data_IF_078624344352
#
_entry.id   IF_078624344352
#
_cell.length_a   1.000
_cell.length_b   1.000
_cell.length_c   1.000
_cell.angle_alpha   90.00
_cell.angle_beta   90.00
_cell.angle_gamma   90.00
#
_symmetry.space_group_name_H-M   'P 1'
#
loop_
_entity.id
_entity.type
_entity.pdbx_description
1 polymer ?
#
# COMPACT_ATOMS: atom_id res chain seq x y z
N UNK A 1 5.77 16.49 -0.66
CA UNK A 1 4.47 16.64 -0.42
C UNK A 1 3.94 17.29 -1.69
N UNK A 2 2.95 16.57 -2.29
CA UNK A 2 2.32 18.11 -3.57
C UNK A 2 0.96 17.88 -2.97
N UNK A 3 0.77 19.04 -3.47
CA UNK A 3 -0.18 20.03 -2.60
C UNK A 3 -1.00 21.00 -3.78
N UNK A 4 -1.96 21.04 -3.83
CA UNK A 4 -2.86 21.15 -4.77
C UNK A 4 -3.90 22.37 -3.78
N UNK A 5 -3.67 23.58 -4.08
CA UNK A 5 -3.80 24.96 -3.14
C UNK A 5 -5.36 25.43 -3.85
N UNK A 6 -5.09 25.22 -4.65
CA UNK A 6 -6.63 26.31 -5.47
C UNK A 6 -7.43 24.91 -6.21
N UNK A 7 -7.32 23.75 -5.64
CA UNK A 7 -8.27 22.88 -6.08
C UNK A 7 -8.75 22.53 -7.71
N UNK A 8 -8.19 22.73 -8.46
CA UNK A 8 -8.12 22.61 -10.24
C UNK A 8 -7.75 21.02 -10.15
N UNK A 9 -7.12 20.38 -9.38
CA UNK A 9 -6.99 18.86 -9.66
C UNK A 9 -5.51 18.91 -9.88
N UNK A 10 -4.78 19.50 -10.05
CA UNK A 10 -3.00 19.59 -9.99
C UNK A 10 -2.23 20.51 -8.96
N UNK A 11 -1.38 19.85 -8.59
CA UNK A 11 -0.73 19.97 -7.48
C UNK A 11 0.60 21.52 -7.92
N UNK A 12 0.17 22.33 -7.19
CA UNK A 12 1.09 24.09 -7.31
C UNK A 12 1.39 24.18 -6.35
N UNK A 13 1.95 23.13 -5.28
CA UNK A 13 2.68 23.94 -4.29
C UNK A 13 3.37 22.04 -3.92
N UNK A 14 4.89 22.17 -3.70
CA UNK A 14 6.07 21.01 -3.84
C UNK A 14 6.57 21.05 -2.45
N UNK A 15 6.22 19.97 -1.26
CA UNK A 15 7.14 20.49 -0.22
C UNK A 15 8.17 19.51 0.17
N UNK A 16 9.52 19.44 0.25
CA UNK A 16 10.48 18.89 0.48
C UNK A 16 10.10 18.52 2.42
N UNK A 17 9.58 17.26 2.25
CA UNK A 17 9.10 16.20 4.12
C UNK A 17 10.47 16.02 4.86
N UNK A 18 11.30 14.95 4.00
CA UNK A 18 12.65 14.60 4.55
C UNK A 18 13.51 14.58 2.61
N UNK A 19 14.96 14.94 3.28
CA UNK A 19 15.94 14.86 2.43
C UNK A 19 17.28 13.52 2.84
N UNK A 20 17.89 13.59 1.83
CA UNK A 20 19.63 12.63 1.82
C UNK A 20 19.09 11.44 2.47
N UNK A 21 18.29 10.19 1.72
CA UNK A 21 17.56 9.43 1.86
C UNK A 21 18.84 8.66 0.62
N UNK A 22 18.58 6.98 0.99
CA UNK A 22 19.52 6.42 0.83
C UNK A 22 18.05 5.25 -0.46
N UNK A 23 17.81 5.27 -1.36
CA UNK A 23 16.76 4.90 -2.12
C UNK A 23 15.71 4.68 -1.31
N UNK A 24 14.78 5.31 -1.16
CA UNK A 24 13.60 5.47 0.00
C UNK A 24 12.44 4.20 -0.77
N UNK A 25 12.38 3.63 -0.44
CA UNK A 25 10.75 2.86 -0.94
C UNK A 25 9.70 2.08 0.04
N UNK A 26 8.94 1.88 -0.14
CA UNK A 26 8.01 1.21 0.49
C UNK A 26 7.09 2.49 1.71
N UNK A 27 6.54 3.83 1.20
CA UNK A 27 6.61 4.79 1.57
C UNK A 27 5.03 4.84 2.35
N UNK A 28 4.85 4.34 3.90
CA UNK A 28 3.67 4.61 4.62
C UNK A 28 3.58 6.07 5.60
N UNK A 29 2.78 7.31 5.05
CA UNK A 29 2.39 8.48 5.98
C UNK A 29 1.37 7.45 7.04
N UNK A 30 1.91 8.20 7.91
CA UNK A 30 1.29 8.19 9.71
C UNK A 30 1.26 9.30 10.52
N UNK A 31 0.48 9.31 11.43
CA UNK A 31 0.46 9.84 12.56
C UNK A 31 1.71 10.29 13.09
N UNK A 32 2.15 11.66 12.59
CA UNK A 32 3.29 12.59 13.03
C UNK A 32 4.45 12.05 11.94
N UNK A 33 4.02 11.65 11.08
CA UNK A 33 5.40 11.53 10.18
C UNK A 33 5.04 10.24 9.00
N UNK A 34 6.13 10.24 8.50
CA UNK A 34 6.43 8.91 7.71
C UNK A 34 7.01 8.09 8.15
N UNK A 35 6.47 6.75 7.76
CA UNK A 35 7.33 5.40 7.68
C UNK A 35 7.83 5.15 6.49
N UNK A 36 9.68 4.49 5.94
CA UNK A 36 9.39 4.15 4.97
C UNK A 36 10.51 3.04 5.37
N UNK A 37 10.97 2.44 3.90
CA UNK A 37 12.35 1.67 3.89
C UNK A 37 13.09 2.44 3.21
N UNK A 38 14.51 2.88 4.08
CA UNK A 38 15.63 3.74 3.57
C UNK A 38 17.13 2.96 4.07
N UNK A 39 17.28 2.69 2.69
CA UNK A 39 18.60 1.35 3.10
C UNK A 39 19.23 1.62 3.88
N UNK A 40 19.61 0.55 4.53
CA UNK A 40 19.03 -0.92 5.22
C UNK A 40 18.04 -0.96 6.31
N UNK A 41 17.69 0.11 6.79
CA UNK A 41 16.59 -0.21 7.54
C UNK A 41 15.45 0.60 7.08
N UNK A 42 13.92 0.09 7.93
CA UNK A 42 12.89 0.50 8.00
C UNK A 42 12.96 1.59 8.72
N UNK A 43 12.39 2.78 8.74
CA UNK A 43 12.73 4.28 9.30
C UNK A 43 11.48 4.69 9.28
N UNK A 44 11.32 5.62 10.96
CA UNK A 44 10.32 6.36 11.15
C UNK A 44 10.83 7.93 11.00
N UNK A 45 10.35 8.91 10.05
CA UNK A 45 10.64 10.17 9.68
C UNK A 45 9.59 11.10 9.95
N UNK A 46 9.73 11.65 11.45
CA UNK A 46 9.05 12.00 12.11
C UNK A 46 8.96 13.49 11.69
N UNK A 47 8.04 14.35 12.13
CA UNK A 47 7.52 15.83 12.42
C UNK A 47 7.35 15.93 13.29
N UNK A 48 7.96 16.80 14.29
CA UNK A 48 7.39 17.14 15.54
C UNK A 48 6.50 18.48 15.78
N UNK A 49 6.17 19.36 15.11
CA UNK A 49 6.02 20.44 15.21
C UNK A 49 4.72 20.76 14.03
N UNK A 50 4.55 20.22 12.89
CA UNK A 50 3.71 20.17 11.90
C UNK A 50 3.85 21.28 10.70
N UNK A 51 5.32 21.18 10.85
CA UNK A 51 5.63 22.09 9.58
C UNK A 51 5.93 21.23 8.65
N UNK A 52 5.64 20.00 7.80
CA UNK A 52 5.26 19.35 6.82
C UNK A 52 7.04 18.72 6.62
N UNK A 53 7.39 18.77 7.37
CA UNK A 53 9.35 18.36 7.39
C UNK A 53 9.49 17.68 8.62
N UNK A 54 10.55 16.28 8.21
CA UNK A 54 10.81 15.40 9.46
C UNK A 54 12.10 16.44 9.88
N UNK A 55 12.07 16.36 11.25
CA UNK A 55 13.23 16.87 12.35
C UNK A 55 13.95 15.50 12.42
N UNK A 56 13.10 13.88 12.49
CA UNK A 56 13.97 12.96 13.27
C UNK A 56 14.10 11.91 12.05
N UNK A 57 14.70 11.11 12.38
CA UNK A 57 14.93 9.39 11.78
C UNK A 57 15.48 8.40 12.51
N UNK A 58 14.30 7.74 13.06
CA UNK A 58 14.17 6.62 13.96
C UNK A 58 14.16 5.11 13.23
N UNK A 59 15.14 4.64 13.57
CA UNK A 59 14.82 3.17 12.80
C UNK A 59 13.99 1.96 13.64
N UNK A 60 13.42 1.41 13.11
CA UNK A 60 12.28 0.64 13.10
C UNK A 60 12.49 -0.57 13.18
N UNK A 61 13.46 -1.34 12.10
CA UNK A 61 13.61 -2.57 11.69
C UNK A 61 15.04 -2.40 11.08
N UNK A 62 15.44 -3.23 11.16
CA UNK A 62 16.46 -3.75 10.45
C UNK A 62 18.28 -3.72 10.91
N UNK A 63 19.35 -4.26 10.17
CA UNK A 63 19.32 -4.22 9.04
C UNK A 63 18.99 -4.75 7.99
N UNK A 64 18.34 -4.81 6.89
CA UNK A 64 17.83 -5.80 5.65
C UNK A 64 19.76 -6.11 4.56
N UNK A 65 19.58 -7.08 4.39
CA UNK A 65 20.75 -7.68 3.33
C UNK A 65 20.25 -6.30 2.37
N UNK A 66 21.86 -5.88 1.66
CA UNK A 66 21.57 -4.79 0.41
C UNK A 66 22.84 -5.82 -0.48
N UNK A 67 23.08 -6.61 -0.32
CA UNK A 67 24.24 -6.79 -0.84
C UNK A 67 24.57 -7.03 -2.02
N UNK A 68 23.44 -8.08 -2.89
CA UNK A 68 23.03 -8.41 -3.75
C UNK A 68 22.11 -7.55 -4.99
N UNK A 69 21.62 -6.97 -4.34
CA UNK A 69 20.00 -6.05 -5.01
C UNK A 69 19.95 -4.93 -4.32
N UNK A 70 19.13 -3.97 -4.40
CA UNK A 70 18.92 -2.64 -4.53
C UNK A 70 17.49 -2.33 -4.86
N UNK A 71 16.66 -3.17 -5.86
CA UNK A 71 15.72 -2.90 -6.22
C UNK A 71 14.75 -4.30 -5.57
N UNK A 72 14.78 -5.54 -5.62
CA UNK A 72 13.66 -6.06 -4.89
C UNK A 72 13.46 -6.13 -3.31
N UNK A 73 13.86 -4.69 -2.62
CA UNK A 73 14.01 -4.79 -1.71
C UNK A 73 12.58 -4.38 -0.76
N UNK A 74 12.49 -3.90 0.50
CA UNK A 74 11.03 -3.73 1.34
C UNK A 74 10.34 -2.63 0.73
N UNK A 75 8.82 -2.81 0.55
CA UNK A 75 8.07 -2.05 -0.58
C UNK A 75 6.81 -2.32 -0.03
N UNK A 76 5.85 -1.26 -0.87
CA UNK A 76 4.41 -2.08 -0.46
C UNK A 76 3.49 -1.69 0.88
N UNK A 77 4.34 -1.29 1.62
CA UNK A 77 3.87 -1.31 3.09
C UNK A 77 1.93 -0.90 3.05
N UNK A 78 1.45 -1.77 3.89
CA UNK A 78 -0.21 -1.53 4.31
C UNK A 78 -0.30 -1.69 5.58
N UNK A 79 -0.41 -0.70 6.24
CA UNK A 79 -2.09 -1.09 7.85
C UNK A 79 -2.39 -2.47 7.59
N UNK A 80 -2.67 -3.33 8.38
CA UNK A 80 -3.34 -4.32 8.30
C UNK A 80 -4.87 -3.50 9.76
N UNK A 81 -6.09 -4.45 9.10
CA UNK A 81 -7.12 -4.02 10.06
C UNK A 81 -6.18 -4.41 11.90
N UNK A 82 -5.63 -5.34 12.00
CA UNK A 82 -4.99 -6.46 12.98
C UNK A 82 -3.98 -5.19 13.91
N UNK A 83 -3.42 -3.86 13.23
CA UNK A 83 -2.92 -2.43 13.63
C UNK A 83 -1.40 -2.87 13.23
N UNK A 84 -1.18 -4.17 12.68
CA UNK A 84 0.21 -4.58 11.86
C UNK A 84 0.52 -3.74 10.90
N UNK A 85 2.02 -3.46 10.52
CA UNK A 85 2.44 -3.27 9.30
C UNK A 85 2.87 -4.23 8.55
N UNK A 86 2.18 -4.39 6.97
CA UNK A 86 2.83 -5.22 6.30
C UNK A 86 3.47 -4.80 5.44
N UNK A 87 4.40 -5.66 4.72
CA UNK A 87 5.32 -5.02 4.20
C UNK A 87 6.01 -6.60 3.07
N UNK A 88 6.65 -5.99 1.24
CA UNK A 88 7.29 -7.21 0.99
C UNK A 88 8.61 -7.00 0.97
N UNK A 89 8.92 -8.20 0.36
CA UNK A 89 11.06 -8.19 0.48
C UNK A 89 10.95 -9.11 -0.84
N UNK A 90 12.00 -8.77 -1.98
CA UNK A 90 12.45 -9.29 -3.02
C UNK A 90 13.10 -10.77 -2.57
N UNK A 91 13.19 -11.25 -3.84
CA UNK A 91 14.38 -12.50 -3.55
C UNK A 91 15.53 -12.86 -3.67
N UNK A 92 16.48 -11.77 -4.31
CA UNK A 92 17.88 -11.78 -4.19
C UNK A 92 18.74 -11.30 -3.24
N UNK A 93 18.07 -10.87 -1.77
CA UNK A 93 19.00 -10.41 -0.67
C UNK A 93 18.25 -11.44 -0.25
N UNK A 94 19.21 -11.91 0.75
CA UNK A 94 19.46 -12.98 2.21
C UNK A 94 19.06 -12.29 3.34
N UNK A 95 17.89 -11.56 3.99
CA UNK A 95 17.55 -10.62 5.04
C UNK A 95 17.12 -12.07 6.48
N UNK A 96 17.93 -11.57 7.80
CA UNK A 96 17.60 -12.41 8.93
C UNK A 96 17.29 -11.04 10.09
N UNK A 97 16.49 -10.52 9.89
CA UNK A 97 15.93 -9.50 11.02
C UNK A 97 15.20 -9.60 12.40
N UNK A 98 15.95 -9.10 13.40
CA UNK A 98 15.31 -9.25 14.59
C UNK A 98 14.82 -8.18 15.34
N UNK A 99 13.57 -8.31 15.59
CA UNK A 99 12.74 -7.31 16.59
C UNK A 99 13.46 -6.91 18.10
N UNK A 100 12.97 -5.83 18.47
CA UNK A 100 13.34 -5.24 19.91
C UNK A 100 13.06 -6.27 20.91
N UNK A 101 11.87 -7.12 20.91
CA UNK A 101 11.28 -8.37 21.62
C UNK A 101 12.18 -9.79 21.10
N UNK A 102 12.90 -9.59 20.46
CA UNK A 102 13.96 -11.14 20.13
C UNK A 102 13.22 -11.95 18.78
N UNK A 103 12.24 -11.39 18.62
CA UNK A 103 11.38 -12.09 17.57
C UNK A 103 12.31 -11.81 16.06
N UNK A 104 11.80 -12.80 15.27
CA UNK A 104 12.99 -12.79 14.03
C UNK A 104 12.32 -13.38 12.98
N UNK A 105 12.63 -13.04 11.30
CA UNK A 105 12.20 -13.41 10.22
C UNK A 105 13.67 -13.29 9.14
N UNK A 106 13.41 -14.59 8.61
CA UNK A 106 14.21 -15.34 7.80
C UNK A 106 14.06 -15.01 5.86
N UNK A 107 14.22 -13.93 5.72
CA UNK A 107 13.84 -13.75 4.09
C UNK A 107 15.16 -14.19 3.09
N UNK A 108 14.52 -15.40 2.76
CA UNK A 108 15.41 -16.06 1.58
C UNK A 108 14.78 -16.44 0.35
N UNK A 109 13.55 -15.61 -0.51
CA UNK A 109 12.97 -15.98 -0.95
C UNK A 109 12.33 -14.26 -1.33
N UNK A 110 11.51 -14.11 -2.29
CA UNK A 110 10.29 -12.96 -2.01
C UNK A 110 9.20 -13.47 -1.17
N UNK A 111 9.02 -12.38 -0.50
CA UNK A 111 8.28 -12.38 1.15
C UNK A 111 7.32 -11.32 1.17
N UNK A 112 6.11 -11.65 2.38
CA UNK A 112 5.28 -10.45 3.13
C UNK A 112 5.80 -10.97 4.17
N UNK A 113 5.99 -10.21 5.23
CA UNK A 113 6.33 -9.69 6.46
C UNK A 113 5.79 -8.96 7.25
N UNK A 114 5.42 -9.01 8.13
CA UNK A 114 4.52 -8.02 9.59
C UNK A 114 5.45 -7.40 10.24
N UNK A 115 5.26 -6.03 10.86
CA UNK A 115 5.97 -5.57 12.14
C UNK A 115 5.30 -4.50 12.97
N UNK A 116 5.29 -4.45 13.67
CA UNK A 116 4.35 -3.95 14.70
C UNK A 116 5.34 -1.88 14.74
N UNK A 117 4.74 -0.89 14.35
CA UNK A 117 4.92 0.14 14.00
C UNK A 117 6.23 1.01 14.82
N UNK A 118 6.14 0.88 16.18
CA UNK A 118 7.40 0.83 17.26
C UNK A 118 8.54 -0.24 16.87
N UNK A 119 8.20 -0.95 16.26
CA UNK A 119 9.57 -1.96 15.51
C UNK A 119 9.54 -2.95 17.19
N UNK A 120 8.44 -3.31 18.05
CA UNK A 120 8.76 -4.24 19.20
C UNK A 120 8.89 -5.24 18.52
N UNK A 121 7.91 -5.99 17.29
CA UNK A 121 7.47 -7.17 17.20
C UNK A 121 8.07 -7.46 15.60
N UNK A 122 8.36 -8.23 14.90
CA UNK A 122 8.23 -8.57 13.70
C UNK A 122 7.82 -10.59 13.45
N UNK A 123 7.26 -10.43 12.21
CA UNK A 123 6.74 -11.90 12.00
C UNK A 123 6.56 -12.27 10.52
N UNK A 124 7.20 -13.32 10.08
CA UNK A 124 6.96 -14.16 8.64
C UNK A 124 5.41 -14.08 8.04
N UNK A 125 4.64 -13.58 7.12
CA UNK A 125 3.81 -13.52 6.82
C UNK A 125 3.71 -14.96 5.73
N UNK A 126 4.38 -14.80 4.56
CA UNK A 126 3.97 -16.15 3.72
C UNK A 126 6.39 -15.83 3.01
N UNK A 127 6.07 -17.19 2.76
CA UNK A 127 7.35 -17.05 2.18
C UNK A 127 7.11 -17.70 0.79
N UNK A 128 8.44 -17.77 -0.32
CA UNK A 128 7.63 -18.12 -1.69
C UNK A 128 8.11 -16.51 -2.61
N UNK A 129 7.30 -16.45 -3.72
CA UNK A 129 6.93 -15.54 -4.22
C UNK A 129 8.80 -14.81 -4.85
N UNK A 130 8.58 -13.82 -6.16
CA UNK A 130 9.67 -13.45 -6.31
C UNK A 130 10.00 -12.00 -6.20
N UNK A 131 9.12 -11.16 -6.62
CA UNK A 131 9.46 -9.90 -6.77
C UNK A 131 7.98 -9.14 -6.19
N UNK A 132 7.68 -9.47 -4.94
CA UNK A 132 6.38 -8.41 -4.57
C UNK A 132 6.70 -7.15 -4.41
N UNK A 133 6.14 -6.26 -5.38
CA UNK A 133 5.90 -4.67 -5.49
C UNK A 133 4.45 -4.38 -5.83
N UNK A 134 3.96 -4.73 -4.47
CA UNK A 134 2.36 -3.83 -4.26
C UNK A 134 1.26 -4.67 -2.85
N UNK A 135 1.04 -4.40 -2.36
CA UNK A 135 -0.08 -4.71 -1.54
C UNK A 135 -1.62 -4.16 -1.56
N UNK A 136 -2.38 -4.98 -1.70
CA UNK A 136 -3.85 -4.33 -1.44
C UNK A 136 -4.57 -5.45 -0.47
N UNK A 137 -5.22 -4.63 -0.04
CA UNK A 137 -6.67 -5.51 1.34
C UNK A 137 -7.59 -5.01 0.62
N UNK A 138 -8.57 -6.35 0.87
CA UNK A 138 -9.91 -5.56 0.30
C UNK A 138 -10.74 -5.66 1.60
N UNK A 139 -12.50 -5.29 1.33
CA UNK A 139 -12.86 -5.05 2.51
C UNK A 139 -12.92 -5.88 4.26
N UNK A 140 -12.67 -7.28 3.94
CA UNK A 140 -12.57 -8.35 4.29
C UNK A 140 -11.16 -9.04 5.20
N UNK A 141 -10.20 -8.07 4.66
CA UNK A 141 -8.96 -7.81 5.08
C UNK A 141 -8.03 -8.65 4.50
N UNK A 142 -8.41 -9.77 3.71
CA UNK A 142 -7.31 -10.60 2.90
C UNK A 142 -6.70 -9.51 1.86
N UNK A 143 -4.99 -9.95 2.31
CA UNK A 143 -4.33 -9.56 1.33
C UNK A 143 -4.05 -9.96 0.30
N UNK A 144 -3.48 -9.13 -0.66
CA UNK A 144 -3.05 -9.42 -2.04
C UNK A 144 -2.17 -9.01 -1.90
N UNK A 145 -0.76 -9.51 -3.09
CA UNK A 145 0.15 -9.13 -3.46
C UNK A 145 0.27 -8.95 -5.40
N UNK A 146 1.01 -7.80 -5.67
CA UNK A 146 1.53 -7.77 -6.91
C UNK A 146 2.74 -8.26 -7.20
N UNK A 147 3.24 -9.54 -7.92
CA UNK A 147 4.24 -10.01 -8.03
C UNK A 147 4.91 -10.30 -9.33
N UNK A 148 6.25 -9.57 -9.45
CA UNK A 148 7.11 -9.52 -10.89
C UNK A 148 7.98 -10.66 -11.02
N UNK A 149 7.58 -11.63 -12.38
CA UNK A 149 8.13 -12.65 -12.62
C UNK A 149 7.63 -14.14 -11.87
N UNK A 150 6.32 -13.92 -10.85
CA UNK A 150 5.78 -14.88 -10.35
C UNK A 150 4.08 -14.92 -11.09
N UNK A 151 3.73 -14.35 -10.70
CA UNK A 151 2.07 -14.07 -10.42
C UNK A 151 1.73 -12.62 -10.25
N UNK A 152 0.77 -11.98 -11.22
CA UNK A 152 0.57 -11.11 -11.48
C UNK A 152 0.05 -9.94 -9.62
N UNK A 153 -0.98 -10.65 -9.38
CA UNK A 153 -1.96 -11.14 -8.16
C UNK A 153 -1.88 -12.48 -7.40
N UNK A 154 -1.38 -12.28 -6.02
CA UNK A 154 -1.33 -13.15 -5.55
C UNK A 154 -2.56 -13.24 -4.09
N UNK A 155 -3.53 -14.01 -3.50
CA UNK A 155 -3.73 -13.68 -2.67
C UNK A 155 -2.77 -14.43 -1.37
N UNK A 156 -2.67 -13.60 -0.16
CA UNK A 156 -1.84 -14.33 1.01
C UNK A 156 -2.05 -14.46 1.93
N UNK A 157 -2.02 -15.83 1.44
CA UNK A 157 -2.17 -16.88 3.01
C UNK A 157 -1.11 -16.65 4.39
N UNK A 158 -2.09 -16.78 5.32
CA UNK A 158 -0.44 -16.60 6.67
C UNK A 158 -0.42 -18.11 6.62
N UNK A 159 1.39 -17.74 6.37
CA UNK A 159 2.03 -19.20 6.55
C UNK A 159 2.13 -20.17 5.08
N UNK A 160 1.76 -18.97 4.19
CA UNK A 160 1.59 -19.77 2.54
C UNK A 160 2.73 -20.19 2.18
N UNK A 161 3.16 -20.82 1.14
CA UNK A 161 4.31 -21.39 0.83
C UNK A 161 4.01 -21.22 -1.03
N UNK A 162 4.79 -20.00 -1.46
CA UNK A 162 4.28 -19.60 -3.04
C UNK A 162 5.51 -19.84 -4.02
N UNK A 163 5.01 -20.59 -5.26
CA UNK A 163 6.60 -20.63 -5.93
C UNK A 163 7.61 -19.50 -5.88
N UNK A 164 8.79 -20.06 -6.19
CA UNK A 164 10.12 -19.10 -6.11
C UNK A 164 10.85 -19.90 -7.53
N UNK A 165 12.06 -18.76 -7.44
CA UNK A 165 13.01 -19.22 -8.66
C UNK A 165 14.17 -20.64 -7.53
N UNK A 166 14.30 -21.40 -8.02
CA UNK A 166 14.98 -22.44 -7.71
C UNK A 166 14.46 -23.11 -6.25
N UNK A 167 13.38 -22.47 -6.10
CA UNK A 167 12.97 -22.85 -4.19
C UNK A 167 12.03 -23.87 -4.50
N UNK A 168 11.86 -25.23 -3.72
CA UNK A 168 11.22 -26.29 -3.57
C UNK A 168 10.05 -25.47 -2.55
N UNK A 169 8.88 -26.42 -2.87
CA UNK A 169 8.15 -26.18 -1.49
C UNK A 169 8.48 -26.79 -0.04
N UNK A 170 7.73 -26.25 1.00
CA UNK A 170 7.85 -26.44 2.29
C UNK A 170 7.78 -27.82 2.98
N UNK A 171 7.62 -28.70 1.85
CA UNK A 171 6.65 -30.38 2.06
C UNK A 171 5.15 -30.46 2.03
N UNK A 172 4.28 -29.38 2.66
CA UNK A 172 3.07 -29.51 2.47
C UNK A 172 2.37 -29.07 0.50
N UNK A 173 2.88 -28.56 -0.09
CA UNK A 173 2.65 -27.90 -1.21
C UNK A 173 2.49 -26.20 -1.59
N UNK A 174 2.48 -25.64 -2.79
CA UNK A 174 2.12 -24.22 -2.65
C UNK A 174 1.01 -23.83 -2.77
N UNK A 175 0.85 -22.93 -1.76
CA UNK A 175 -0.24 -22.28 -2.08
C UNK A 175 -1.03 -21.99 -3.15
N UNK A 176 -2.53 -22.03 -3.33
CA UNK A 176 -3.26 -22.31 -4.47
C UNK A 176 -2.78 -20.42 -5.53
N UNK A 177 -2.87 -21.17 -6.80
CA UNK A 177 -2.30 -19.69 -7.55
C UNK A 177 -4.53 -18.55 -7.72
N UNK A 178 -3.92 -17.27 -7.74
CA UNK A 178 -5.18 -16.84 -7.59
C UNK A 178 -5.60 -16.74 -9.21
N UNK A 179 -4.41 -16.68 -10.38
CA UNK A 179 -4.66 -16.34 -12.11
C UNK A 179 -3.46 -16.97 -12.41
N UNK A 180 -3.65 -17.20 -13.70
CA UNK A 180 -2.14 -18.10 -14.81
C UNK A 180 -1.88 -17.39 -15.54
N UNK A 181 -2.87 -16.24 -15.93
CA UNK A 181 -2.04 -15.36 -17.06
C UNK A 181 -1.29 -14.16 -16.49
N UNK A 182 -0.75 -13.74 -17.57
CA UNK A 182 0.92 -12.85 -16.80
C UNK A 182 0.68 -11.02 -17.37
N UNK A 183 -0.37 -10.72 -17.91
CA UNK A 183 -0.92 -9.38 -18.56
C UNK A 183 0.36 -9.42 -19.26
N UNK A 184 0.75 -10.60 -20.70
CA UNK A 184 2.16 -10.03 -21.15
C UNK A 184 2.89 -9.58 -20.81
N UNK A 185 3.17 -9.60 -19.58
CA UNK A 185 4.51 -8.54 -18.70
C UNK A 185 5.29 -9.64 -17.63
N UNK A 186 6.24 -8.95 -17.64
CA UNK A 186 7.33 -9.72 -16.47
C UNK A 186 7.34 -8.51 -15.04
N UNK A 187 6.88 -7.73 -15.20
CA UNK A 187 7.17 -6.77 -14.36
C UNK A 187 5.43 -6.09 -13.76
N UNK A 188 4.83 -6.49 -12.99
CA UNK A 188 3.95 -5.87 -12.44
C UNK A 188 3.97 -5.53 -11.14
N UNK A 189 3.55 -4.31 -10.64
CA UNK A 189 3.45 -3.53 -9.55
C UNK A 189 2.83 -2.67 -9.49
N UNK A 190 2.53 -1.92 -8.16
CA UNK A 190 1.01 -1.66 -7.43
C UNK A 190 -0.10 -2.09 -7.18
N UNK A 191 -0.83 -2.20 -6.64
CA UNK A 191 -1.74 -2.82 -6.51
C UNK A 191 -2.61 -2.11 -5.06
N UNK A 192 -4.14 -1.94 -6.61
CA UNK A 192 -5.20 -1.65 -5.20
C UNK A 192 -6.57 -2.56 -5.34
N UNK A 193 -7.56 -2.71 -4.99
CA UNK A 193 -8.83 -3.14 -5.16
C UNK A 193 -9.44 -2.21 -4.93
N UNK A 194 -10.13 -1.39 -5.80
CA UNK A 194 -11.10 -0.34 -5.91
C UNK A 194 -12.17 -0.62 -5.35
N UNK A 195 -12.55 0.25 -4.33
CA UNK A 195 -13.94 -0.13 -3.87
C UNK A 195 -14.55 1.11 -3.04
N UNK A 196 -14.06 1.99 -3.69
CA UNK A 196 -15.00 3.73 -3.71
C UNK A 196 -16.02 3.34 -4.60
N UNK A 197 -16.96 4.57 -4.45
CA UNK A 197 -18.44 4.44 -5.10
C UNK A 197 -17.92 5.59 -6.84
N UNK A 198 -17.39 6.30 -6.70
CA UNK A 198 -17.15 7.26 -7.43
C UNK A 198 -16.96 7.05 -8.82
N UNK A 199 -16.13 6.21 -8.97
CA UNK A 199 -15.96 5.45 -10.43
C UNK A 199 -17.19 4.89 -10.86
N UNK A 200 -17.27 4.27 -12.13
CA UNK A 200 -18.93 3.71 -12.15
C UNK A 200 -18.92 2.19 -11.92
N UNK A 201 -19.87 2.21 -11.33
CA UNK A 201 -20.02 0.32 -10.88
C UNK A 201 -19.07 -0.70 -11.73
N UNK A 202 -18.93 -0.41 -13.26
CA UNK A 202 -17.87 -1.14 -13.94
C UNK A 202 -16.67 -0.92 -13.67
N UNK A 203 -16.29 -0.45 -12.98
CA UNK A 203 -14.64 -0.27 -12.16
C UNK A 203 -14.53 -0.52 -10.69
N UNK A 204 -15.90 -0.87 -10.58
CA UNK A 204 -15.84 -0.96 -8.76
C UNK A 204 -15.63 -2.85 -8.68
N UNK A 205 -14.81 -3.01 -7.32
CA UNK A 205 -14.75 -4.32 -6.48
C UNK A 205 -13.58 -5.16 -7.96
N UNK A 206 -12.57 -4.15 -8.27
CA UNK A 206 -11.49 -4.62 -9.06
C UNK A 206 -10.15 -4.57 -8.91
N UNK A 207 -8.99 -5.23 -9.24
CA UNK A 207 -7.85 -5.28 -9.23
C UNK A 207 -7.42 -4.53 -10.03
N UNK A 208 -6.50 -3.11 -9.72
CA UNK A 208 -5.75 -2.51 -10.85
C UNK A 208 -4.10 -2.45 -10.36
N UNK A 209 -3.56 -2.91 -10.91
CA UNK A 209 -2.29 -2.36 -11.20
C UNK A 209 -1.15 -2.17 -11.98
N UNK A 210 -0.22 -1.69 -11.93
CA UNK A 210 0.79 -1.25 -12.87
C UNK A 210 1.53 -2.18 -13.97
N UNK A 211 1.70 -1.94 -15.09
CA UNK A 211 2.53 -2.53 -16.00
C UNK A 211 3.83 -1.85 -16.41
N UNK A 212 4.70 -1.83 -15.63
CA UNK A 212 6.05 -0.90 -16.32
C UNK A 212 6.87 -1.37 -17.40
N UNK A 213 6.66 -2.88 -18.21
CA UNK A 213 6.79 -3.25 -19.05
C UNK A 213 6.03 -2.88 -20.77
N UNK A 214 4.98 -2.27 -20.27
CA UNK A 214 3.91 -2.38 -21.33
C UNK A 214 3.09 -1.05 -21.50
N UNK A 215 3.58 -0.02 -20.13
CA UNK A 215 2.65 1.10 -19.81
C UNK A 215 1.51 1.29 -20.10
N UNK A 216 1.20 0.32 -19.57
CA UNK A 216 -0.86 0.16 -19.10
C UNK A 216 -0.90 -0.19 -17.45
N UNK A 217 -2.44 0.11 -17.31
CA UNK A 217 -2.71 -0.40 -15.87
C UNK A 217 -4.15 -1.17 -16.43
N UNK A 218 -3.03 -2.52 -15.71
CA UNK A 218 -3.90 -3.58 -15.80
C UNK A 218 -5.00 -3.62 -15.01
N UNK A 219 -6.12 -4.33 -15.65
CA UNK A 219 -7.36 -4.67 -14.76
C UNK A 219 -8.00 -6.48 -14.29
N UNK A 220 -7.98 -6.89 -13.42
CA UNK A 220 -8.84 -8.27 -12.84
C UNK A 220 -10.01 -7.55 -11.83
N UNK A 221 -11.17 -8.83 -12.70
CA UNK A 221 -12.31 -9.26 -11.50
C UNK A 221 -12.24 -10.22 -10.59
N UNK A 222 -12.64 -9.83 -9.17
CA UNK A 222 -12.23 -10.49 -8.49
C UNK A 222 -13.53 -11.79 -8.36
N UNK A 223 -12.85 -12.96 -8.12
CA UNK A 223 -14.29 -13.98 -8.27
C UNK A 223 -14.48 -15.10 -7.11
N UNK A 224 -15.39 -14.95 -6.42
CA UNK A 224 -15.02 -16.11 -5.54
C UNK A 224 -15.68 -17.20 -5.29
N UNK A 225 -15.44 -18.55 -4.96
CA UNK A 225 -15.91 -19.58 -5.05
C UNK A 225 -15.79 -19.99 -3.87
N UNK A 226 -16.85 -19.97 -2.84
CA UNK A 226 -16.42 -20.55 -1.19
C UNK A 226 -15.44 -19.35 -0.46
N UNK A 227 -14.58 -20.23 0.15
CA UNK A 227 -13.50 -19.77 0.43
C UNK A 227 -12.23 -19.22 -0.45
N UNK A 228 -12.56 -19.68 -1.83
CA UNK A 228 -11.83 -19.56 -2.89
C UNK A 228 -11.71 -18.44 -3.20
N UNK A 229 -10.32 -17.14 -3.50
CA UNK A 229 -10.58 -16.23 -4.76
C UNK A 229 -9.29 -16.39 -5.45
N UNK A 230 -10.42 -16.24 -6.92
CA UNK A 230 -9.37 -15.90 -8.25
C UNK A 230 -9.43 -14.91 -9.11
N UNK A 231 -8.62 -14.34 -9.54
CA UNK A 231 -8.27 -13.48 -10.72
C UNK A 231 -8.91 -13.44 -11.92
N UNK A 232 -9.60 -12.88 -12.79
CA UNK A 232 -10.19 -13.11 -14.09
C UNK A 232 -9.43 -11.37 -14.89
N UNK A 233 -9.22 -12.21 -16.22
CA UNK A 233 -8.08 -10.20 -16.86
C UNK A 233 -9.98 -10.24 -17.26
N UNK A 234 -9.23 -8.73 -17.63
CA UNK A 234 -10.36 -7.59 -17.94
C UNK A 234 -9.90 -6.91 -18.71
N UNK A 235 -9.76 -6.04 -20.19
CA UNK A 235 -9.34 -5.33 -20.82
C UNK A 235 -8.65 -3.96 -19.63
N UNK A 236 -7.95 -4.01 -20.56
CA UNK A 236 -6.52 -2.72 -19.63
C UNK A 236 -7.55 -1.46 -19.11
N UNK A 237 -7.05 -0.71 -18.09
CA UNK A 237 -8.15 0.44 -17.57
C UNK A 237 -7.78 1.51 -18.20
N UNK A 238 -6.35 1.48 -18.70
CA UNK A 238 -5.31 2.47 -19.20
C UNK A 238 -4.37 1.97 -19.70
N UNK A 239 -4.17 2.32 -21.52
CA UNK A 239 -2.84 2.52 -21.96
C UNK A 239 -2.35 3.44 -22.25
N UNK A 240 -1.30 3.39 -22.58
CA UNK A 240 -0.46 5.38 -22.59
C UNK A 240 0.49 5.12 -24.48
N UNK A 241 0.27 5.52 -24.91
CA UNK A 241 1.36 5.80 -26.43
C UNK A 241 2.17 6.16 -26.04
N UNK A 242 2.70 7.12 -25.04
CA UNK A 242 3.96 7.63 -24.47
C UNK A 242 4.87 6.27 -24.12
N UNK A 243 5.82 5.92 -25.15
CA UNK A 243 6.57 4.40 -24.07
C UNK A 243 7.35 4.91 -22.99
N UNK A 244 7.49 6.17 -22.57
CA UNK A 244 7.70 6.16 -21.21
C UNK A 244 7.20 6.30 -19.82
N UNK A 245 5.75 6.26 -20.33
CA UNK A 245 5.15 5.94 -19.22
C UNK A 245 5.08 4.34 -18.52
N UNK A 246 5.79 4.88 -16.96
CA UNK A 246 5.85 3.54 -16.07
C UNK A 246 5.05 3.25 -14.86
N UNK A 247 4.00 3.20 -14.86
CA UNK A 247 3.56 3.26 -13.56
C UNK A 247 3.88 1.93 -13.04
N UNK A 248 4.38 2.34 -11.82
CA UNK A 248 4.98 1.59 -10.74
C UNK A 248 4.48 1.72 -8.74
N UNK A 249 3.50 2.41 -8.88
CA UNK A 249 2.36 2.39 -7.53
C UNK A 249 1.07 2.97 -8.36
N UNK A 250 0.22 2.17 -7.37
CA UNK A 250 -1.31 2.68 -7.61
C UNK A 250 -1.46 2.90 -6.23
N UNK A 251 -2.62 4.24 -5.83
CA UNK A 251 -3.01 4.16 -4.68
C UNK A 251 -4.81 4.50 -4.53
N UNK A 252 -5.35 4.47 -3.93
CA UNK A 252 -6.88 5.02 -4.14
C UNK A 252 -6.28 5.97 -2.80
N UNK A 253 -7.41 7.01 -3.41
CA UNK A 253 -7.37 8.26 -2.46
C UNK A 253 -8.93 8.30 -1.68
N UNK A 254 -8.81 8.88 -0.83
CA UNK A 254 -10.03 9.41 0.42
C UNK A 254 -11.44 9.42 -0.53
N UNK A 255 -11.10 10.35 -1.53
CA UNK A 255 -11.79 11.38 -2.46
C UNK A 255 -12.21 10.24 -3.55
N UNK A 256 -11.83 9.03 -3.47
CA UNK A 256 -12.49 7.94 -4.56
C UNK A 256 -11.17 8.06 -6.26
N UNK A 257 -10.40 8.84 -6.23
CA UNK A 257 -9.75 9.14 -7.48
C UNK A 257 -8.45 7.92 -7.45
N UNK A 258 -8.33 7.04 -8.39
CA UNK A 258 -6.77 6.42 -7.86
C UNK A 258 -5.81 7.58 -9.08
N UNK A 259 -4.79 7.30 -7.62
CA UNK A 259 -3.54 7.87 -7.65
C UNK A 259 -2.57 6.99 -8.60
N UNK A 260 -1.81 7.54 -9.60
CA UNK A 260 -0.64 6.47 -10.16
C UNK A 260 0.75 7.22 -10.35
N UNK A 261 1.58 6.55 -9.40
CA UNK A 261 3.02 6.95 -9.65
C UNK A 261 3.81 6.45 -10.66
N UNK A 262 4.36 7.38 -11.45
CA UNK A 262 4.64 7.25 -12.73
C UNK A 262 6.23 7.63 -12.57
N UNK A 263 6.99 6.80 -12.91
CA UNK A 263 8.53 7.29 -12.20
C UNK A 263 9.39 7.64 -13.91
N UNK A 264 8.67 7.51 -15.13
CA UNK A 264 9.13 8.44 -16.20
C UNK A 264 10.20 8.02 -16.70
N UNK A 265 10.43 6.37 -17.30
CA UNK A 265 12.27 6.09 -17.91
C UNK A 265 11.77 5.90 -18.97
N UNK A 266 12.91 6.11 -20.07
CA UNK A 266 13.25 4.76 -21.36
C UNK A 266 13.50 3.88 -20.81
N UNK A 267 14.72 3.76 -19.87
CA UNK A 267 15.16 2.36 -19.18
C UNK A 267 14.66 1.79 -17.40
N UNK A 268 14.24 0.43 -18.17
CA UNK A 268 13.45 0.08 -16.96
C UNK A 268 13.95 -0.19 -15.99
N UNK A 269 15.14 -1.12 -16.43
CA UNK A 269 16.05 -2.14 -15.34
C UNK A 269 17.34 -1.68 -15.20
N UNK A 270 17.94 -2.01 -13.80
CA UNK A 270 19.41 -1.64 -13.55
C UNK A 270 20.80 -2.51 -14.11
N UNK A 271 19.73 -3.46 -14.78
CA UNK A 271 21.13 -4.17 -15.63
C UNK A 271 21.30 -4.06 -17.28
N UNK A 272 19.95 -3.09 -17.58
CA UNK A 272 20.33 -3.25 -19.23
C UNK A 272 21.15 -2.31 -19.38
N UNK A 273 21.74 -1.48 -19.28
CA UNK A 273 22.73 0.23 -19.55
C UNK A 273 23.85 0.26 -17.98
N UNK A 274 24.93 0.89 -18.13
CA UNK A 274 25.12 1.86 -17.18
C UNK A 274 24.16 2.13 -16.57
N UNK A 275 24.87 2.63 -15.00
CA UNK A 275 23.90 3.61 -13.90
C UNK A 275 23.65 4.52 -14.13
N UNK A 276 24.94 4.81 -14.88
CA UNK A 276 25.02 6.58 -15.18
C UNK A 276 24.79 6.82 -16.46
N UNK A 277 23.92 6.17 -17.16
CA UNK A 277 23.67 6.09 -18.64
C UNK A 277 22.98 7.46 -19.01
N UNK A 278 23.16 8.41 -19.86
CA UNK A 278 22.07 9.59 -19.70
C UNK A 278 20.64 9.52 -20.33
N UNK A 279 20.52 8.07 -20.73
CA UNK A 279 18.87 8.10 -21.25
C UNK A 279 18.13 7.58 -20.03
N UNK A 280 18.83 7.62 -18.67
CA UNK A 280 17.87 7.21 -17.28
C UNK A 280 17.47 8.44 -16.71
N UNK A 281 16.55 9.12 -17.04
CA UNK A 281 15.38 9.81 -16.92
C UNK A 281 15.37 10.17 -15.03
N UNK A 282 16.04 11.33 -14.67
CA UNK A 282 16.22 11.90 -12.97
C UNK A 282 15.28 12.96 -12.34
N UNK A 283 14.87 13.19 -13.28
CA UNK A 283 13.77 14.63 -12.87
C UNK A 283 12.19 14.47 -13.68
N UNK A 284 11.42 13.96 -14.18
CA UNK A 284 10.84 13.73 -15.07
C UNK A 284 9.65 12.96 -14.15
N UNK A 285 9.87 12.71 -12.87
CA UNK A 285 8.63 11.64 -12.64
C UNK A 285 6.89 12.43 -12.53
N UNK A 286 6.23 11.46 -12.49
CA UNK A 286 4.85 12.00 -12.31
C UNK A 286 4.17 11.19 -11.49
N UNK A 287 3.06 12.39 -10.95
CA UNK A 287 1.82 12.06 -10.17
C UNK A 287 0.70 12.15 -10.70
N UNK A 288 -0.39 10.70 -11.56
CA UNK A 288 -1.39 11.01 -12.06
C UNK A 288 -2.65 11.32 -10.78
N UNK A 289 -3.95 11.64 -11.32
CA UNK A 289 -4.65 11.77 -10.65
C UNK A 289 -5.89 11.21 -11.08
N UNK A 290 -6.26 10.14 -11.25
CA UNK A 290 -7.37 9.27 -12.18
C UNK A 290 -8.92 9.90 -11.53
N UNK A 291 -9.70 10.43 -12.14
CA UNK A 291 -10.89 10.95 -11.72
C UNK A 291 -12.53 10.64 -12.12
N UNK A 292 -13.14 10.06 -12.25
CA UNK A 292 -15.01 10.29 -13.02
C UNK A 292 -15.53 11.52 -13.71
N UNK A 293 -15.50 12.40 -14.19
CA UNK A 293 -16.29 13.62 -13.94
C UNK A 293 -17.86 12.98 -14.76
N UNK A 294 -18.16 12.20 -14.43
CA UNK A 294 -19.45 11.78 -15.19
C UNK A 294 -19.49 11.84 -16.88
N UNK A 295 -20.48 11.38 -17.44
CA UNK A 295 -20.53 11.48 -19.04
C UNK A 295 -20.57 12.62 -19.17
N UNK A 296 -21.10 13.61 -19.00
CA UNK A 296 -20.84 15.33 -19.11
C UNK A 296 -19.87 15.95 -18.58
N UNK A 297 -19.09 15.57 -17.52
CA UNK A 297 -18.55 16.41 -16.69
C UNK A 297 -18.79 17.34 -15.83
N UNK A 298 -20.24 16.55 -15.21
CA UNK A 298 -20.90 17.24 -14.60
C UNK A 298 -20.60 17.23 -12.80
N UNK A 299 -20.05 16.30 -12.86
CA UNK A 299 -19.51 15.52 -11.31
C UNK A 299 -18.14 16.69 -11.10
N UNK A 300 -18.18 17.54 -10.01
CA UNK A 300 -17.26 18.39 -9.39
C UNK A 300 -15.93 17.41 -8.67
N UNK A 301 -14.98 18.44 -9.42
CA UNK A 301 -13.69 17.62 -8.15
C UNK A 301 -14.17 17.19 -6.66
N UNK A 302 -13.88 16.17 -6.03
CA UNK A 302 -13.73 16.88 -4.61
C UNK A 302 -12.82 17.07 -4.08
N UNK A 303 -12.83 17.95 -3.19
CA UNK A 303 -11.53 18.57 -2.73
C UNK A 303 -10.96 17.44 -1.65
N UNK A 304 -9.48 16.79 -1.47
CA UNK A 304 -8.73 16.83 -0.40
C UNK A 304 -8.42 17.29 0.73
N UNK A 305 -8.49 19.33 0.62
CA UNK A 305 -8.68 19.69 1.77
C UNK A 305 -9.97 19.61 2.73
N UNK A 306 -10.96 19.62 2.05
CA UNK A 306 -11.94 18.98 2.96
C UNK A 306 -11.99 17.88 3.83
N UNK A 307 -11.93 16.89 3.37
CA UNK A 307 -11.45 15.22 3.85
C UNK A 307 -10.05 15.61 5.15
N UNK A 308 -9.45 16.69 5.17
CA UNK A 308 -8.21 16.76 6.00
C UNK A 308 -8.82 17.96 6.90
N UNK A 309 -9.56 18.42 6.91
CA UNK A 309 -9.86 19.43 8.10
C UNK A 309 -10.78 18.69 8.90
N UNK A 310 -11.93 17.35 8.65
CA UNK A 310 -12.54 16.77 10.09
C UNK A 310 -11.53 16.23 10.98
N UNK A 311 -11.99 16.54 12.11
CA UNK A 311 -11.27 16.34 13.70
C UNK A 311 -12.13 15.11 13.68
N UNK A 312 -11.80 13.67 14.21
CA UNK A 312 -12.34 12.55 14.42
C UNK A 312 -11.59 12.53 15.94
N UNK A 313 -12.75 12.02 16.28
CA UNK A 313 -12.78 11.91 17.90
C UNK A 313 -13.33 10.61 18.57
N UNK A 314 -12.54 9.25 18.24
CA UNK A 314 -13.43 7.88 18.71
C UNK A 314 -14.27 7.71 20.38
N UNK A 315 -14.27 8.52 20.73
CA UNK A 315 -14.90 8.80 22.36
C UNK A 315 -16.55 9.42 22.04
N UNK A 316 -16.71 10.03 20.63
CA UNK A 316 -17.70 10.71 20.40
C UNK A 316 -18.60 9.84 19.38
N UNK A 317 -17.78 9.39 18.28
CA UNK A 317 -18.10 8.99 17.63
C UNK A 317 -19.01 9.66 16.63
N UNK A 318 -18.98 10.83 16.05
CA UNK A 318 -19.89 11.20 15.78
C UNK A 318 -20.53 10.89 14.38
N UNK A 319 -21.79 11.54 13.74
CA UNK A 319 -22.49 10.64 13.07
C UNK A 319 -21.30 11.03 11.19
N UNK A 320 -20.78 11.61 11.63
CA UNK A 320 -19.66 11.95 10.15
C UNK A 320 -18.43 11.05 10.46
N UNK A 321 -17.69 10.52 11.76
CA UNK A 321 -17.12 9.64 12.32
C UNK A 321 -17.24 7.88 11.79
N UNK A 322 -18.97 7.94 12.13
CA UNK A 322 -19.63 6.37 12.07
C UNK A 322 -19.37 6.61 10.36
N UNK A 323 -19.52 7.97 9.53
CA UNK A 323 -19.73 7.96 8.23
C UNK A 323 -18.45 7.34 7.44
N UNK A 324 -17.50 7.74 8.23
CA UNK A 324 -15.84 7.45 7.50
C UNK A 324 -15.75 6.18 7.70
N UNK A 325 -16.15 5.72 9.17
CA UNK A 325 -15.78 4.37 9.64
C UNK A 325 -16.86 3.37 9.20
N UNK A 326 -18.02 3.33 8.35
CA UNK A 326 -18.55 2.81 7.86
C UNK A 326 -18.39 2.33 6.37
N UNK A 327 -17.50 3.76 5.60
CA UNK A 327 -17.04 3.62 3.99
C UNK A 327 -16.73 2.27 3.17
N UNK A 328 -17.08 2.17 2.02
CA UNK A 328 -16.89 1.56 1.26
C UNK A 328 -15.18 1.63 1.06
N UNK A 329 -14.62 2.76 0.87
CA UNK A 329 -13.46 3.11 0.55
C UNK A 329 -12.61 2.92 1.79
N UNK A 330 -11.60 1.71 1.75
CA UNK A 330 -10.58 1.57 2.63
C UNK A 330 -10.03 2.46 3.24
N UNK A 331 -9.12 3.63 2.60
CA UNK A 331 -8.40 4.75 2.36
C UNK A 331 -9.01 5.63 3.62
N UNK A 332 -10.52 5.94 3.11
CA UNK A 332 -11.25 6.48 4.26
C UNK A 332 -11.28 6.18 5.53
N UNK A 333 -11.39 5.09 6.35
CA UNK A 333 -11.24 4.10 7.34
C UNK A 333 -10.05 4.30 8.22
N UNK A 334 -8.88 4.03 7.07
CA UNK A 334 -7.72 4.17 7.22
C UNK A 334 -7.35 5.29 7.81
N UNK A 335 -7.22 6.67 7.39
CA UNK A 335 -7.00 7.87 7.63
C UNK A 335 -7.92 8.35 8.75
N UNK A 336 -9.27 8.12 8.69
CA UNK A 336 -10.26 8.13 10.58
C UNK A 336 -9.26 7.75 11.51
N UNK A 337 -9.04 6.38 11.46
CA UNK A 337 -8.26 5.88 12.51
C UNK A 337 -6.96 6.02 12.51
N UNK A 338 -6.34 6.41 11.17
CA UNK A 338 -5.12 7.65 11.72
C UNK A 338 -4.99 9.30 12.67
N UNK A 339 -5.54 9.56 11.86
CA UNK A 339 -6.16 11.23 12.75
C UNK A 339 -6.30 10.50 14.19
N UNK A 340 -7.21 9.38 14.72
CA UNK A 340 -6.99 9.71 16.35
C UNK A 340 -6.14 9.17 16.86
N UNK A 341 -4.68 8.37 16.13
CA UNK A 341 -3.29 7.92 17.00
C UNK A 341 -2.47 8.94 16.68
N UNK A 342 -3.26 10.57 16.18
CA UNK A 342 -2.05 11.80 16.83
C UNK A 342 -2.72 11.80 18.47
N UNK A 343 -3.40 11.38 18.94
CA UNK A 343 -3.57 11.73 20.40
C UNK A 343 -3.36 10.74 21.29
N UNK A 344 -2.79 10.73 22.19
CA UNK A 344 -2.60 9.77 23.41
C UNK A 344 -3.81 9.75 24.10
N UNK A 345 -5.00 8.74 23.84
CA UNK A 345 -6.49 8.38 24.16
C UNK A 345 -6.36 8.34 25.50
N UNK A 346 -7.12 8.60 26.55
CA UNK A 346 -7.25 7.99 28.10
C UNK A 346 -7.83 6.61 27.66
N UNK A 347 -7.92 5.61 28.40
CA UNK A 347 -8.15 4.38 28.06
C UNK A 347 -10.09 4.15 28.33
N UNK A 348 -10.17 5.56 29.57
CA UNK A 348 -11.39 5.38 29.41
C UNK A 348 -12.42 5.36 27.97
N UNK A 349 -11.54 6.08 26.85
CA UNK A 349 -12.28 6.60 25.83
C UNK A 349 -12.44 5.41 24.67
N UNK A 350 -11.23 4.50 24.88
CA UNK A 350 -10.90 3.61 24.45
C UNK A 350 -11.90 2.57 24.52
N UNK A 351 -12.57 2.51 25.86
CA UNK A 351 -13.47 1.17 26.89
C UNK A 351 -14.87 2.03 25.77
N UNK A 352 -15.03 3.34 25.84
CA UNK A 352 -16.73 3.67 25.25
C UNK A 352 -16.67 3.35 23.99
N UNK A 353 -15.44 3.60 23.10
CA UNK A 353 -15.43 3.09 21.66
C UNK A 353 -15.69 1.18 21.55
N UNK A 354 -15.09 0.37 22.20
CA UNK A 354 -15.44 -0.95 22.71
C UNK A 354 -16.42 -1.01 23.04
N UNK A 355 -17.12 -0.56 24.32
CA UNK A 355 -19.02 -0.84 24.48
C UNK A 355 -19.75 -0.24 23.18
N UNK A 356 -19.56 0.14 22.70
CA UNK A 356 -20.11 0.68 20.82
C UNK A 356 -20.02 -0.46 20.10
N UNK A 357 -18.95 -0.73 19.90
CA UNK A 357 -18.75 -1.83 19.27
C UNK A 357 -19.23 -3.25 19.40
N UNK A 358 -19.27 -3.62 20.95
CA UNK A 358 -20.63 -5.44 21.56
C UNK A 358 -21.67 -4.81 21.86
N UNK A 359 -22.13 -3.66 21.00
CA UNK A 359 -23.70 -3.52 21.32
C UNK A 359 -24.56 -3.62 20.48
N UNK A 360 -23.84 -4.45 19.30
CA UNK A 360 -24.43 -4.72 18.01
C UNK A 360 -25.41 -4.01 17.55
N UNK A 361 -25.18 -2.28 17.81
CA UNK A 361 -26.49 -1.46 16.67
C UNK A 361 -25.45 -0.44 16.22
N UNK A 362 -24.27 -0.92 15.71
CA UNK A 362 -23.31 0.11 15.01
C UNK A 362 -22.86 -0.60 13.87
N UNK A 363 -23.58 -0.90 12.69
CA UNK A 363 -23.35 -1.80 11.57
C UNK A 363 -22.12 -1.21 11.08
N UNK A 364 -21.81 0.23 11.09
CA UNK A 364 -20.49 0.79 10.51
C UNK A 364 -19.48 0.63 11.52
N UNK A 365 -19.25 -0.02 12.72
CA UNK A 365 -17.94 -0.34 13.38
C UNK A 365 -18.19 -1.72 13.17
N UNK A 366 -18.75 -2.90 12.73
CA UNK A 366 -18.89 -3.99 12.41
C UNK A 366 -17.58 -4.67 11.42
N UNK A 367 -17.00 -3.65 10.56
CA UNK A 367 -15.85 -3.69 9.48
C UNK A 367 -14.52 -3.95 10.03
N UNK A 368 -14.10 -5.31 9.45
CA UNK A 368 -13.00 -5.34 9.70
C UNK A 368 -11.58 -4.10 10.15
N UNK A 369 -11.85 -3.49 9.31
CA UNK A 369 -10.82 -2.20 9.13
C UNK A 369 -10.89 -1.78 10.28
N UNK A 370 -12.11 -1.48 11.05
CA UNK A 370 -12.34 -0.69 12.26
C UNK A 370 -12.37 -1.15 13.41
N UNK A 371 -11.76 -2.70 13.79
CA UNK A 371 -11.05 -3.56 14.75
C UNK A 371 -9.43 -2.81 15.19
N UNK A 372 -9.66 -2.08 14.21
CA UNK A 372 -7.76 -1.47 14.60
C UNK A 372 -7.89 -0.60 15.88
N UNK A 373 -8.87 0.11 15.93
CA UNK A 373 -9.71 1.17 17.20
C UNK A 373 -8.98 0.00 18.41
N UNK A 374 -9.65 -1.24 18.32
CA UNK A 374 -9.18 -2.01 19.81
C UNK A 374 -8.10 -1.72 19.91
N UNK A 375 -6.58 -1.77 19.09
CA UNK A 375 -5.40 -2.05 18.98
C UNK A 375 -4.83 -0.80 19.47
N UNK A 376 -4.83 0.49 18.85
CA UNK A 376 -4.43 1.82 19.37
C UNK A 376 -3.93 1.95 20.58
N UNK A 377 -2.74 1.67 21.63
CA UNK A 377 -2.13 1.37 22.09
C UNK A 377 -0.40 2.02 22.13
#
# INVERSE_FOLDING_TARGET
ILEDTDGDGRADKVTTFADKLNIPMGILPTAGGVICFNIPDIVFLRDNDGDDKADERIKILGPFDTTRDTHGMVNGMRRGPDGWIYACHGFNNQSNVTAKDGSNVKMISGNTFRFREDGSRVEQWTTGQVNPFGLAADDWGNLYSADCHSKPITALLHGGCYPSFGRPHDGLGFAPSMMDHLHGSTAICGLIFYQAEQFPQAFQNRFYSGNVMTSRINCNAIERQAATVTARELPDFMTSDDPWFRPVDIQLGPDGAMYVADFYNKIIGHYEVPLQHPGRDRESGRIWRIVYRGKNGANALQSLTEYQKQVFDVATLSPVDLAELGSTNLTRRELAIERERQTELPASKLDVARQMMLAEKTPELERLSCLSILWSR
#
